data_IF_655530594815
#
_entry.id   IF_655530594815
#
_cell.length_a   1.000
_cell.length_b   1.000
_cell.length_c   1.000
_cell.angle_alpha   90.00
_cell.angle_beta   90.00
_cell.angle_gamma   90.00
#
_symmetry.space_group_name_H-M   'P 1'
#
loop_
_entity.id
_entity.type
_entity.pdbx_description
1 polymer ?
#
# COMPACT_ATOMS: atom_id res chain seq x y z
N UNK A 1 -19.93 -17.48 2.72
CA UNK A 1 -18.75 -17.94 1.82
C UNK A 1 -19.32 -19.48 1.57
N UNK A 2 -19.96 -20.00 2.42
CA UNK A 2 -19.80 -21.31 2.66
C UNK A 2 -21.07 -22.24 1.77
N UNK A 3 -22.04 -21.08 1.13
CA UNK A 3 -23.21 -21.29 0.72
C UNK A 3 -22.52 -21.01 -1.01
N UNK A 4 -21.70 -21.22 -1.36
CA UNK A 4 -20.79 -21.45 -2.43
C UNK A 4 -20.48 -22.37 -2.82
N UNK A 5 -20.35 -23.25 -4.12
CA UNK A 5 -20.05 -24.34 -4.41
C UNK A 5 -18.58 -24.19 -4.14
N UNK A 6 -18.17 -25.89 -4.00
CA UNK A 6 -16.78 -26.08 -3.69
C UNK A 6 -15.61 -25.55 -4.75
N UNK A 7 -14.39 -25.24 -4.87
CA UNK A 7 -13.96 -24.96 -5.92
C UNK A 7 -13.77 -23.12 -5.42
N UNK A 8 -13.05 -23.14 -6.52
CA UNK A 8 -13.03 -21.64 -7.23
C UNK A 8 -14.10 -20.62 -6.79
N UNK A 9 -15.65 -21.07 -6.55
CA UNK A 9 -16.81 -19.86 -6.18
C UNK A 9 -16.46 -19.73 -4.98
N UNK A 10 -16.19 -20.81 -3.82
CA UNK A 10 -16.24 -20.29 -2.46
C UNK A 10 -15.10 -19.84 -2.32
N UNK A 11 -13.77 -19.91 -2.90
CA UNK A 11 -12.69 -19.58 -2.66
C UNK A 11 -12.55 -17.90 -3.10
N UNK A 12 -13.12 -17.18 -4.18
CA UNK A 12 -13.36 -16.38 -4.82
C UNK A 12 -14.35 -15.75 -3.70
N UNK A 13 -14.98 -15.86 -3.19
CA UNK A 13 -16.24 -15.76 -2.23
C UNK A 13 -15.27 -15.57 -0.95
N UNK A 14 -14.58 -16.11 -0.50
CA UNK A 14 -13.65 -15.74 0.51
C UNK A 14 -12.76 -14.70 0.30
N UNK A 15 -11.83 -14.75 -0.87
CA UNK A 15 -11.06 -13.48 -0.91
C UNK A 15 -12.12 -12.37 -1.20
N UNK A 16 -13.17 -11.92 -2.12
CA UNK A 16 -14.14 -11.15 -1.77
C UNK A 16 -14.68 -10.61 -0.73
N UNK A 17 -14.85 -11.37 0.27
CA UNK A 17 -15.37 -11.03 1.65
C UNK A 17 -14.91 -10.18 2.34
N UNK A 18 -13.70 -9.94 2.36
CA UNK A 18 -12.52 -8.86 2.92
C UNK A 18 -11.89 -8.43 2.45
N UNK A 19 -11.36 -7.27 2.83
CA UNK A 19 -9.94 -6.29 1.99
C UNK A 19 -8.46 -7.08 2.23
N UNK A 20 -8.96 -7.17 3.69
CA UNK A 20 -7.36 -8.31 3.84
C UNK A 20 -7.27 -9.46 3.42
N UNK A 21 -7.72 -9.82 2.86
CA UNK A 21 -7.86 -11.25 2.03
C UNK A 21 -7.58 -11.40 0.31
N UNK A 22 -7.41 -9.98 -0.05
CA UNK A 22 -6.82 -9.22 -1.55
C UNK A 22 -5.43 -9.62 -1.22
N UNK A 23 -4.76 -11.23 -1.00
CA UNK A 23 -3.52 -11.12 -1.54
C UNK A 23 -3.25 -11.60 -2.26
N UNK A 24 -2.05 -11.37 -3.50
CA UNK A 24 -1.91 -11.73 -4.25
C UNK A 24 0.26 -11.49 -4.62
N UNK A 25 0.45 -12.29 -5.53
CA UNK A 25 1.84 -11.95 -6.01
C UNK A 25 2.22 -10.80 -6.49
N UNK A 26 3.68 -10.06 -6.55
CA UNK A 26 3.78 -9.19 -7.20
C UNK A 26 4.84 -9.61 -8.12
N UNK A 27 5.19 -10.67 -8.26
CA UNK A 27 5.96 -10.86 -9.24
C UNK A 27 7.39 -10.21 -9.79
N UNK A 28 7.86 -9.73 -8.14
CA UNK A 28 8.70 -8.48 -8.40
C UNK A 28 9.88 -9.04 -9.50
N UNK A 29 10.97 -10.45 -8.82
CA UNK A 29 11.67 -11.04 -10.20
C UNK A 29 11.32 -11.04 -11.30
N UNK A 30 10.29 -11.71 -11.47
CA UNK A 30 9.84 -11.67 -13.08
C UNK A 30 9.81 -10.52 -13.76
N UNK A 31 9.26 -9.47 -13.23
CA UNK A 31 8.40 -8.24 -13.94
C UNK A 31 10.30 -7.25 -14.50
N UNK A 32 11.19 -7.64 -13.30
CA UNK A 32 12.58 -7.05 -13.58
C UNK A 32 13.13 -7.76 -14.68
N UNK A 33 12.90 -8.71 -14.41
CA UNK A 33 13.60 -9.73 -15.92
C UNK A 33 12.92 -9.56 -16.89
N UNK A 34 11.87 -8.87 -17.42
CA UNK A 34 10.74 -8.25 -18.05
C UNK A 34 11.34 -7.06 -18.79
N UNK A 35 11.24 -6.35 -18.18
CA UNK A 35 12.50 -4.96 -17.92
C UNK A 35 13.86 -5.06 -18.32
N UNK A 36 14.14 -6.15 -17.95
CA UNK A 36 15.84 -5.77 -18.54
C UNK A 36 15.81 -6.65 -19.88
N UNK A 37 14.92 -7.19 -19.95
CA UNK A 37 15.00 -7.54 -21.56
C UNK A 37 14.78 -6.27 -22.37
N UNK A 38 13.56 -5.68 -22.27
CA UNK A 38 12.93 -4.31 -22.91
C UNK A 38 14.10 -3.69 -23.07
N UNK A 39 14.88 -3.33 -21.68
CA UNK A 39 16.07 -2.28 -21.66
C UNK A 39 17.32 -2.76 -22.93
N UNK A 40 17.73 -3.82 -22.68
CA UNK A 40 18.75 -4.62 -24.12
C UNK A 40 18.05 -4.59 -25.19
N UNK A 41 17.05 -4.75 -25.56
CA UNK A 41 16.55 -4.26 -26.89
C UNK A 41 15.96 -2.78 -27.15
N UNK A 42 15.93 -1.84 -26.26
CA UNK A 42 16.42 -0.85 -26.87
C UNK A 42 17.43 -0.28 -26.99
N UNK A 43 18.55 -0.61 -26.02
CA UNK A 43 19.89 -0.25 -26.38
C UNK A 43 20.81 -1.06 -27.14
N UNK A 44 19.99 -1.99 -28.23
CA UNK A 44 20.55 -2.72 -29.28
C UNK A 44 19.92 -1.55 -30.59
N UNK A 45 18.44 -1.42 -30.21
CA UNK A 45 17.79 -0.39 -31.47
C UNK A 45 18.39 1.04 -31.07
N UNK A 46 19.14 1.29 -30.61
CA UNK A 46 19.83 3.25 -30.06
C UNK A 46 21.18 2.98 -31.03
N UNK A 47 21.92 1.83 -30.48
CA UNK A 47 22.90 1.19 -31.22
C UNK A 47 23.44 1.34 -32.68
N UNK A 48 21.68 0.48 -33.13
CA UNK A 48 21.42 0.35 -34.70
C UNK A 48 21.23 2.02 -35.29
N UNK A 49 20.80 2.77 -34.57
CA UNK A 49 20.18 4.07 -35.36
C UNK A 49 21.22 4.91 -35.01
N UNK A 50 22.29 4.47 -33.82
CA UNK A 50 23.76 5.50 -34.33
C UNK A 50 24.60 5.15 -34.80
N UNK A 51 24.58 4.14 -35.17
CA UNK A 51 25.62 3.74 -36.36
C UNK A 51 24.50 3.62 -38.15
N UNK A 52 23.73 3.75 -38.06
CA UNK A 52 22.84 4.59 -39.05
C UNK A 52 23.12 6.43 -39.40
N UNK A 53 22.95 6.53 -38.61
CA UNK A 53 23.28 8.08 -38.30
C UNK A 53 25.10 8.55 -38.73
N UNK A 54 25.33 7.91 -38.22
CA UNK A 54 27.29 7.97 -38.33
C UNK A 54 27.40 7.37 -39.66
N UNK A 55 26.96 6.69 -40.34
CA UNK A 55 27.30 6.13 -41.66
C UNK A 55 26.49 6.91 -42.66
N UNK A 56 25.56 8.15 -42.29
CA UNK A 56 25.14 9.35 -43.39
C UNK A 56 25.68 9.82 -43.96
N UNK A 57 25.78 9.82 -45.68
CA UNK A 57 26.45 10.57 -46.35
C UNK A 57 25.88 12.30 -46.45
N UNK A 58 24.86 12.39 -46.38
CA UNK A 58 23.69 13.33 -46.78
C UNK A 58 23.27 14.30 -45.30
N UNK A 59 24.11 14.78 -45.03
CA UNK A 59 24.12 15.65 -43.73
C UNK A 59 22.57 16.43 -43.64
N UNK A 60 22.29 16.93 -44.83
CA UNK A 60 20.74 17.28 -44.39
C UNK A 60 19.51 16.20 -43.91
N UNK A 61 19.93 15.29 -44.26
CA UNK A 61 18.65 14.11 -43.46
C UNK A 61 18.86 13.81 -42.13
N UNK A 62 20.33 14.27 -41.81
CA UNK A 62 20.36 14.60 -40.04
C UNK A 62 19.77 15.66 -39.53
N UNK A 63 19.59 16.60 -40.13
CA UNK A 63 19.34 17.96 -39.65
C UNK A 63 18.07 18.13 -40.24
N UNK A 64 16.93 17.22 -40.68
CA UNK A 64 16.07 18.01 -41.73
C UNK A 64 14.98 16.57 -41.49
N UNK A 65 14.38 15.81 -40.47
CA UNK A 65 13.43 14.56 -40.71
C UNK A 65 12.55 14.94 -41.65
N UNK A 66 11.99 16.22 -42.27
CA UNK A 66 10.99 16.38 -43.20
C UNK A 66 11.51 15.92 -44.45
N UNK A 67 12.46 16.07 -44.71
CA UNK A 67 13.86 15.86 -46.06
C UNK A 67 14.39 14.49 -45.63
N UNK A 68 14.35 14.20 -44.96
CA UNK A 68 15.11 12.41 -44.44
C UNK A 68 14.29 11.81 -45.59
N UNK A 69 14.95 10.80 -46.18
CA UNK A 69 14.66 9.95 -46.93
C UNK A 69 15.38 8.40 -46.75
N UNK A 70 15.92 8.41 -45.31
CA UNK A 70 16.41 6.98 -45.14
C UNK A 70 15.39 6.41 -44.75
N UNK A 71 15.25 5.11 -45.27
CA UNK A 71 14.10 4.05 -44.85
C UNK A 71 14.59 3.34 -43.70
N UNK A 72 15.25 3.36 -43.26
CA UNK A 72 16.30 2.24 -42.77
C UNK A 72 16.09 3.45 -40.97
N UNK A 73 16.46 4.60 -40.98
CA UNK A 73 16.45 4.86 -39.95
C UNK A 73 14.97 5.21 -39.16
N UNK A 74 14.32 5.56 -40.49
CA UNK A 74 12.84 5.77 -40.38
C UNK A 74 12.12 4.10 -39.57
N UNK A 75 12.34 3.57 -40.17
CA UNK A 75 12.03 2.08 -39.81
C UNK A 75 12.45 1.85 -38.03
N UNK A 76 13.84 1.83 -37.91
CA UNK A 76 14.43 1.45 -36.68
C UNK A 76 13.97 2.18 -35.22
N UNK A 77 13.47 4.15 -36.13
CA UNK A 77 13.29 4.76 -34.85
C UNK A 77 11.66 4.80 -34.78
N UNK A 78 10.63 4.21 -35.17
CA UNK A 78 9.32 3.51 -35.16
C UNK A 78 9.06 1.87 -34.08
N UNK A 79 10.27 1.59 -34.54
CA UNK A 79 10.66 0.33 -33.75
C UNK A 79 10.79 0.98 -32.46
N UNK A 80 11.49 1.84 -32.09
CA UNK A 80 12.40 2.37 -30.80
C UNK A 80 10.85 2.84 -30.01
N UNK A 81 10.02 3.43 -31.17
CA UNK A 81 8.48 4.07 -30.51
C UNK A 81 7.83 3.20 -29.90
N UNK A 82 8.24 1.92 -30.52
CA UNK A 82 7.00 0.57 -29.99
C UNK A 82 7.60 0.49 -28.57
N UNK A 83 8.82 0.10 -28.49
CA UNK A 83 9.52 -0.63 -27.71
C UNK A 83 9.70 0.37 -26.30
N UNK A 84 9.52 1.53 -26.52
CA UNK A 84 9.55 2.44 -25.77
C UNK A 84 8.05 2.24 -24.65
N UNK A 85 7.17 2.47 -26.18
CA UNK A 85 5.88 2.07 -24.59
C UNK A 85 5.68 0.73 -24.10
N UNK A 86 6.06 -0.42 -24.59
CA UNK A 86 6.27 -1.26 -24.16
C UNK A 86 7.13 -1.44 -22.75
N UNK A 87 8.27 -0.85 -22.69
CA UNK A 87 9.19 -0.58 -21.57
C UNK A 87 7.99 -0.26 -20.52
N UNK A 88 7.93 1.15 -21.09
CA UNK A 88 7.06 2.58 -20.23
C UNK A 88 5.70 1.70 -19.59
N UNK A 89 5.28 1.17 -20.25
CA UNK A 89 3.98 0.67 -19.89
C UNK A 89 4.16 -0.28 -18.46
N UNK A 90 5.42 -1.60 -19.13
CA UNK A 90 5.96 -2.13 -17.78
C UNK A 90 6.58 -1.64 -16.44
N UNK A 91 7.00 -0.37 -16.66
CA UNK A 91 7.87 0.18 -15.55
C UNK A 91 6.78 1.05 -14.89
N UNK A 92 5.72 1.60 -15.30
CA UNK A 92 5.17 2.31 -14.83
C UNK A 92 4.11 1.08 -13.80
N UNK A 93 3.58 0.16 -14.69
CA UNK A 93 3.02 -1.41 -14.28
C UNK A 93 3.98 -1.61 -12.62
N UNK A 94 5.32 -1.80 -12.51
CA UNK A 94 5.44 -2.48 -11.92
C UNK A 94 6.27 -1.27 -10.48
N UNK A 95 5.97 0.37 -10.60
CA UNK A 95 5.83 1.46 -10.01
C UNK A 95 4.65 1.08 -8.91
N UNK A 96 3.10 0.97 -9.69
CA UNK A 96 2.59 1.00 -9.08
C UNK A 96 2.69 -0.66 -8.00
N UNK A 97 2.73 -2.18 -8.81
CA UNK A 97 3.11 -2.86 -7.69
C UNK A 97 3.66 -3.29 -6.62
N UNK A 98 5.12 -2.27 -6.53
CA UNK A 98 5.91 -1.81 -5.43
C UNK A 98 5.51 -0.78 -4.52
N UNK A 99 3.94 0.32 -5.15
CA UNK A 99 3.41 1.06 -4.05
C UNK A 99 2.63 0.62 -3.15
N UNK A 100 2.46 -0.91 -3.54
CA UNK A 100 1.25 -1.88 -2.33
C UNK A 100 1.93 -2.13 -1.29
N UNK A 101 0.86 -2.22 -0.06
CA UNK A 101 1.79 -2.47 1.24
C UNK A 101 2.13 -3.87 1.58
N UNK A 102 3.09 -4.10 2.21
CA UNK A 102 2.98 -5.50 3.13
C UNK A 102 1.70 -6.69 3.19
N UNK A 103 1.86 -7.49 3.47
CA UNK A 103 0.68 -8.65 3.82
C UNK A 103 0.85 -8.68 5.82
N UNK A 104 -0.46 -8.57 5.90
CA UNK A 104 -0.48 -8.46 7.57
C UNK A 104 -0.61 -9.90 7.89
N UNK A 105 0.01 -10.64 8.77
CA UNK A 105 0.48 -11.85 8.85
C UNK A 105 -0.66 -12.78 9.48
N UNK A 106 -1.48 -12.45 9.94
CA UNK A 106 -2.60 -12.25 10.47
C UNK A 106 -3.34 -13.04 9.66
N UNK A 107 -3.64 -12.13 8.59
CA UNK A 107 -4.45 -12.70 7.09
C UNK A 107 -4.13 -13.45 6.19
N UNK A 108 -2.69 -13.34 6.12
CA UNK A 108 -2.03 -14.39 5.81
C UNK A 108 -1.98 -15.86 5.88
N UNK A 109 -1.68 -16.13 7.51
CA UNK A 109 -2.65 -17.08 8.39
C UNK A 109 -3.49 -17.52 8.14
N UNK A 110 -4.57 -16.81 8.59
CA UNK A 110 -6.22 -16.88 8.20
C UNK A 110 -6.45 -17.88 6.60
N UNK A 111 -5.69 -17.54 5.92
CA UNK A 111 -6.12 -17.56 4.08
C UNK A 111 -4.85 -18.81 4.40
N UNK A 112 -3.84 -19.01 5.05
CA UNK A 112 -3.21 -20.81 4.85
C UNK A 112 -4.02 -21.83 5.27
N UNK A 113 -4.36 -21.20 6.73
CA UNK A 113 -5.51 -22.14 7.31
C UNK A 113 -6.40 -22.74 6.55
N UNK A 114 -7.48 -21.43 6.52
CA UNK A 114 -8.55 -22.41 5.48
C UNK A 114 -8.36 -22.59 4.45
N UNK A 115 -7.34 -22.87 3.59
CA UNK A 115 -6.83 -23.29 2.34
C UNK A 115 -6.32 -25.18 2.15
N UNK A 116 -5.89 -25.13 3.32
CA UNK A 116 -5.29 -26.47 4.25
C UNK A 116 -6.26 -27.40 4.70
N UNK A 117 -7.50 -26.57 5.46
CA UNK A 117 -8.85 -26.82 5.99
C UNK A 117 -9.62 -27.34 4.97
N UNK A 118 -10.26 -26.69 4.13
CA UNK A 118 -10.85 -26.92 2.58
C UNK A 118 -10.47 -27.43 1.87
N UNK A 119 -9.76 -27.62 1.14
CA UNK A 119 -8.70 -27.99 0.25
C UNK A 119 -9.45 -28.14 -0.85
N UNK A 120 -10.23 -27.26 -0.92
CA UNK A 120 -11.18 -27.03 -2.11
C UNK A 120 -10.53 -26.44 -3.39
N UNK A 121 -9.35 -25.97 -3.59
CA UNK A 121 -8.81 -25.37 -4.44
C UNK A 121 -6.91 -26.32 -4.84
N UNK A 122 -7.00 -27.07 -6.16
CA UNK A 122 -5.34 -27.31 -5.83
C UNK A 122 -3.85 -27.12 -5.23
N UNK A 123 -3.54 -27.42 -4.84
CA UNK A 123 -2.29 -27.58 -4.19
C UNK A 123 -1.19 -26.54 -4.58
N UNK A 124 -0.98 -26.83 -6.27
CA UNK A 124 -0.31 -26.05 -7.22
C UNK A 124 -0.43 -24.83 -6.89
N UNK A 125 -2.23 -24.28 -7.07
CA UNK A 125 -2.69 -22.95 -7.38
C UNK A 125 -2.11 -22.11 -6.47
N UNK A 126 -2.24 -22.83 -5.01
CA UNK A 126 -2.15 -22.09 -3.81
C UNK A 126 -0.86 -22.36 -3.06
N UNK A 127 0.25 -22.93 -3.86
CA UNK A 127 1.30 -23.31 -3.68
C UNK A 127 1.94 -21.56 -3.30
N UNK A 128 1.58 -20.45 -3.79
CA UNK A 128 1.90 -19.07 -3.54
C UNK A 128 1.72 -18.84 -2.01
N UNK A 129 0.83 -18.73 -1.88
CA UNK A 129 0.47 -18.86 0.13
C UNK A 129 1.22 -19.82 1.19
N UNK A 130 1.33 -21.06 0.33
CA UNK A 130 2.32 -21.77 1.36
C UNK A 130 3.81 -22.21 1.32
N UNK A 131 4.51 -21.34 0.16
CA UNK A 131 5.90 -21.61 0.27
C UNK A 131 6.84 -20.18 0.29
N UNK A 132 7.63 -20.57 1.66
CA UNK A 132 8.58 -19.36 2.47
C UNK A 132 9.00 -18.35 0.83
N UNK A 133 9.71 -19.03 -0.12
CA UNK A 133 10.56 -18.30 -1.21
C UNK A 133 9.27 -17.12 -1.81
N UNK A 134 8.06 -16.96 -1.20
CA UNK A 134 7.28 -16.34 -2.23
C UNK A 134 7.02 -15.19 -1.13
N UNK A 135 6.95 -15.39 0.29
CA UNK A 135 6.61 -14.15 1.05
C UNK A 135 6.81 -13.03 0.94
N UNK A 136 8.08 -12.51 0.57
CA UNK A 136 8.20 -11.62 0.17
C UNK A 136 7.86 -11.13 -0.97
N UNK A 137 7.28 -11.79 -2.07
CA UNK A 137 6.59 -11.30 -3.13
C UNK A 137 5.28 -11.15 -2.64
N UNK A 138 4.86 -11.37 -1.78
CA UNK A 138 3.41 -11.05 -1.68
C UNK A 138 2.53 -9.54 -1.26
N UNK A 139 1.54 -9.10 -1.91
CA UNK A 139 1.30 -7.85 -1.92
C UNK A 139 -0.29 -7.84 -1.62
N UNK A 140 -0.66 -6.80 -0.66
CA UNK A 140 -2.04 -6.89 -0.24
C UNK A 140 -2.72 -5.53 -1.73
N UNK A 141 -3.89 -5.68 -1.87
CA UNK A 141 -4.11 -4.68 -2.85
C UNK A 141 -4.91 -3.56 -2.62
N UNK A 142 -4.42 -3.57 -0.76
CA UNK A 142 -5.41 -2.32 -0.31
C UNK A 142 -4.64 -0.85 -0.23
N UNK A 143 -5.25 0.66 0.00
CA UNK A 143 -4.92 1.51 -0.32
C UNK A 143 -3.83 1.87 1.03
N UNK A 144 -2.43 2.48 0.98
CA UNK A 144 -1.95 2.76 2.25
C UNK A 144 -2.42 3.76 3.09
N UNK A 145 -3.44 4.22 2.75
CA UNK A 145 -4.08 4.87 3.55
C UNK A 145 -4.34 4.44 4.57
N UNK A 146 -4.35 2.92 4.57
CA UNK A 146 -5.38 2.27 5.76
C UNK A 146 -4.01 2.13 7.00
N UNK A 147 -2.81 1.93 6.42
CA UNK A 147 -1.68 1.49 7.28
C UNK A 147 -1.65 2.74 8.59
N UNK A 148 -2.13 3.52 8.70
CA UNK A 148 -2.41 4.45 9.54
C UNK A 148 -2.66 4.02 10.84
N UNK A 149 -4.06 3.03 10.56
CA UNK A 149 -4.33 2.25 11.95
C UNK A 149 -3.96 0.83 11.63
N UNK A 150 -2.89 0.56 10.96
CA UNK A 150 -2.70 -1.06 11.48
C UNK A 150 -2.26 -1.24 12.88
N UNK A 151 -1.18 -0.06 13.27
CA UNK A 151 -0.90 -0.20 15.00
C UNK A 151 -1.95 -0.48 15.95
N UNK A 152 -2.73 0.60 15.45
CA UNK A 152 -4.02 0.22 16.69
C UNK A 152 -4.97 -0.67 16.06
N UNK A 153 -5.22 -1.07 14.76
CA UNK A 153 -6.09 -2.58 14.68
C UNK A 153 -5.30 -3.30 15.55
N UNK A 154 -3.88 -3.78 15.48
CA UNK A 154 -3.46 -5.21 16.31
C UNK A 154 -3.81 -4.56 17.93
N UNK A 155 -3.59 -3.15 18.33
CA UNK A 155 -4.27 -3.06 19.92
C UNK A 155 -5.82 -3.32 20.41
N UNK A 156 -6.56 -3.18 19.36
CA UNK A 156 -7.93 -3.08 19.43
C UNK A 156 -8.46 -4.22 18.90
N UNK A 157 -7.58 -5.14 18.43
CA UNK A 157 -8.16 -6.83 18.22
C UNK A 157 -7.44 -7.60 20.24
N UNK A 158 -7.01 -6.93 20.66
CA UNK A 158 -6.14 -7.78 21.24
C UNK A 158 -7.13 -7.20 22.64
N UNK A 159 -7.64 -6.16 22.48
CA UNK A 159 -8.74 -5.55 23.51
C UNK A 159 -9.94 -6.25 23.34
N UNK A 160 -10.49 -6.39 22.23
CA UNK A 160 -11.15 -7.03 22.12
C UNK A 160 -12.00 -8.46 21.76
N UNK A 161 -10.29 -9.31 21.92
CA UNK A 161 -10.52 -10.75 21.80
C UNK A 161 -10.77 -10.56 23.19
N UNK A 162 -10.39 -10.05 24.49
CA UNK A 162 -10.14 -10.05 25.43
C UNK A 162 -11.66 -9.22 26.03
N UNK A 163 -12.58 -8.45 25.72
CA UNK A 163 -14.07 -8.27 25.60
C UNK A 163 -14.58 -9.11 24.54
N UNK A 164 -14.43 -9.96 24.02
CA UNK A 164 -15.18 -10.99 22.84
C UNK A 164 -15.44 -12.22 23.74
N UNK A 165 -14.76 -12.70 25.11
CA UNK A 165 -14.88 -13.45 26.38
C UNK A 165 -16.26 -13.25 27.04
N UNK A 166 -16.78 -12.01 26.68
CA UNK A 166 -17.94 -11.17 27.23
C UNK A 166 -19.50 -11.59 26.42
N UNK A 167 -19.25 -11.16 25.30
CA UNK A 167 -19.91 -11.00 24.39
C UNK A 167 -20.31 -11.73 23.19
N UNK A 168 -21.18 -12.16 22.33
CA UNK A 168 -20.91 -13.30 21.41
C UNK A 168 -20.83 -12.55 20.07
N UNK A 169 -20.62 -13.22 19.02
CA UNK A 169 -19.75 -13.38 17.61
C UNK A 169 -20.41 -12.97 16.72
N UNK A 170 -19.98 -11.92 15.67
CA UNK A 170 -20.99 -11.86 14.56
C UNK A 170 -19.71 -12.04 13.60
N UNK A 171 -19.69 -13.21 12.86
CA UNK A 171 -18.60 -13.51 11.99
C UNK A 171 -18.90 -13.37 10.43
N UNK A 172 -18.16 -12.86 9.40
CA UNK A 172 -18.94 -13.52 8.22
C UNK A 172 -18.27 -14.82 7.55
N UNK A 173 -17.15 -15.78 8.14
CA UNK A 173 -17.73 -16.78 8.23
C UNK A 173 -17.93 -18.09 9.03
N UNK A 174 -18.50 -18.99 8.93
CA UNK A 174 -18.35 -20.66 9.80
C UNK A 174 -17.63 -21.33 9.71
N UNK A 175 -16.42 -20.70 9.49
CA UNK A 175 -15.55 -21.74 9.58
C UNK A 175 -14.78 -21.53 10.99
N UNK A 176 -14.27 -22.82 11.65
CA UNK A 176 -13.82 -22.18 13.06
C UNK A 176 -12.55 -22.14 12.85
N UNK A 177 -11.40 -22.29 11.84
CA UNK A 177 -10.52 -21.79 11.71
C UNK A 177 -10.26 -20.08 10.99
N UNK A 178 -11.06 -19.54 10.80
CA UNK A 178 -11.06 -18.13 10.05
C UNK A 178 -11.93 -16.84 10.65
N UNK A 179 -11.45 -16.26 11.38
CA UNK A 179 -11.52 -15.31 11.68
C UNK A 179 -11.49 -13.62 10.83
N UNK A 180 -13.43 -13.28 10.27
CA UNK A 180 -12.87 -12.57 9.38
C UNK A 180 -13.96 -11.55 10.30
N UNK A 181 -13.15 -10.20 10.77
CA UNK A 181 -14.31 -8.95 11.07
C UNK A 181 -14.45 -7.84 10.16
N UNK A 182 -15.76 -7.41 10.29
CA UNK A 182 -16.21 -6.71 9.35
C UNK A 182 -15.84 -5.23 9.09
N UNK A 183 -15.03 -4.99 8.46
CA UNK A 183 -14.35 -3.94 8.39
C UNK A 183 -14.97 -2.45 8.71
N UNK A 184 -16.44 -2.24 8.26
CA UNK A 184 -17.16 -0.92 8.57
C UNK A 184 -17.27 -1.01 10.25
N UNK A 185 -17.48 -2.11 10.56
CA UNK A 185 -17.62 -1.68 11.81
C UNK A 185 -16.24 -1.47 12.68
N UNK A 186 -15.09 -2.18 12.15
CA UNK A 186 -13.73 -2.12 12.83
C UNK A 186 -13.63 -0.57 13.07
N UNK A 187 -13.36 -0.28 11.76
CA UNK A 187 -12.95 1.81 11.21
C UNK A 187 -13.33 1.97 12.40
N UNK A 188 -15.06 2.20 13.02
CA UNK A 188 -15.54 2.99 13.13
C UNK A 188 -15.54 3.15 15.08
N UNK A 189 -15.22 1.37 15.66
CA UNK A 189 -14.61 1.13 16.70
C UNK A 189 -13.13 2.03 17.15
N UNK A 190 -12.59 1.50 16.18
CA UNK A 190 -11.04 2.10 16.22
C UNK A 190 -10.94 3.82 16.15
N UNK A 191 -12.24 4.34 15.54
CA UNK A 191 -12.27 5.66 15.69
C UNK A 191 -12.92 6.37 17.05
N UNK A 192 -13.96 5.49 17.55
CA UNK A 192 -14.58 5.93 19.02
C UNK A 192 -13.46 5.46 20.23
N UNK A 193 -12.73 4.31 20.03
CA UNK A 193 -11.40 4.00 21.16
C UNK A 193 -10.53 4.96 20.91
N UNK A 194 -10.20 5.27 20.25
CA UNK A 194 -9.23 6.51 20.40
C UNK A 194 -9.39 7.87 20.69
N UNK A 195 -10.82 8.43 20.36
CA UNK A 195 -11.46 9.75 20.33
C UNK A 195 -11.58 9.58 22.04
N UNK A 196 -11.49 8.40 22.72
CA UNK A 196 -12.27 8.46 24.01
C UNK A 196 -11.02 8.54 24.57
N UNK A 197 -9.90 7.69 24.20
CA UNK A 197 -8.77 7.57 24.84
C UNK A 197 -8.16 8.82 24.75
N UNK A 198 -7.82 9.59 23.73
CA UNK A 198 -7.77 11.05 23.85
C UNK A 198 -8.36 12.22 24.67
N UNK A 199 -9.69 11.70 25.16
CA UNK A 199 -10.61 12.70 25.99
C UNK A 199 -9.94 11.94 27.17
N UNK A 200 -9.87 10.93 27.58
CA UNK A 200 -9.40 10.82 29.10
C UNK A 200 -7.95 11.12 29.15
N UNK A 201 -7.13 11.03 28.16
CA UNK A 201 -5.77 11.78 28.18
C UNK A 201 -6.12 13.31 28.61
N UNK A 202 -6.97 13.81 27.99
CA UNK A 202 -7.09 15.42 28.35
C UNK A 202 -8.06 15.76 29.65
N UNK A 203 -8.46 14.89 29.84
CA UNK A 203 -9.65 14.90 31.21
C UNK A 203 -8.87 14.48 32.39
N UNK A 204 -8.07 13.30 32.51
CA UNK A 204 -7.11 13.02 33.56
C UNK A 204 -6.24 13.81 34.20
N UNK A 205 -5.51 14.63 33.68
CA UNK A 205 -4.87 16.01 34.49
C UNK A 205 -5.62 16.96 35.44
N UNK A 206 -6.95 17.29 35.00
CA UNK A 206 -7.76 18.17 35.00
C UNK A 206 -8.04 17.41 36.66
N UNK A 207 -8.51 16.48 36.68
CA UNK A 207 -9.25 15.64 37.47
C UNK A 207 -8.23 15.09 38.51
N UNK A 208 -7.08 14.66 38.40
CA UNK A 208 -5.36 14.93 39.50
C UNK A 208 -5.24 15.83 40.28
N UNK A 209 -4.97 16.95 39.23
CA UNK A 209 -4.48 18.18 40.02
C UNK A 209 -5.73 18.89 40.94
N UNK A 210 -7.04 18.54 40.66
CA UNK A 210 -7.98 18.89 41.98
C UNK A 210 -8.16 18.21 42.73
N UNK A 211 -7.69 16.68 42.78
CA UNK A 211 -7.38 16.17 44.06
C UNK A 211 -6.24 16.32 44.73
N UNK A 212 -5.11 16.82 44.19
CA UNK A 212 -3.40 17.26 44.76
C UNK A 212 -3.66 18.98 45.43
N UNK A 213 -3.30 18.81 46.52
CA UNK A 213 -3.21 20.26 46.80
C UNK A 213 -1.81 21.05 46.95
N UNK A 214 -0.81 19.72 46.62
CA UNK A 214 0.76 20.73 46.21
C UNK A 214 0.67 21.00 45.30
N UNK A 215 1.22 22.74 45.02
CA UNK A 215 1.51 22.99 43.47
C UNK A 215 2.59 22.54 42.67
N UNK A 216 3.59 21.95 43.47
CA UNK A 216 4.76 21.01 42.81
C UNK A 216 4.00 19.72 41.94
N UNK A 217 3.31 19.25 42.58
CA UNK A 217 2.66 17.77 42.15
C UNK A 217 1.33 18.13 41.36
N UNK A 218 0.40 18.88 41.00
CA UNK A 218 0.16 19.64 39.84
C UNK A 218 1.17 20.26 38.66
N UNK A 219 2.52 20.62 38.73
CA UNK A 219 3.42 20.76 37.90
C UNK A 219 3.46 19.85 37.44
N UNK A 220 4.50 18.42 37.90
CA UNK A 220 4.68 17.21 37.11
C UNK A 220 3.52 16.65 36.81
N UNK A 221 2.16 16.48 37.25
CA UNK A 221 0.90 15.67 36.27
C UNK A 221 1.03 16.56 35.11
N UNK A 222 0.80 17.83 34.99
CA UNK A 222 0.94 19.03 33.88
C UNK A 222 1.80 18.52 32.94
N UNK A 223 2.68 18.14 33.46
CA UNK A 223 4.10 18.33 32.01
C UNK A 223 4.40 16.63 31.75
N UNK A 224 3.41 15.79 32.67
CA UNK A 224 3.93 13.90 31.90
C UNK A 224 2.63 13.68 31.09
N UNK A 225 1.95 14.65 31.72
CA UNK A 225 0.06 14.69 30.63
C UNK A 225 0.64 15.54 29.05
N UNK A 226 0.99 16.25 29.16
CA UNK A 226 1.55 17.22 27.88
C UNK A 226 2.24 16.57 27.08
N UNK A 227 3.45 15.80 27.83
CA UNK A 227 4.64 15.10 27.26
C UNK A 227 3.63 13.82 26.50
N UNK A 228 2.61 13.21 26.97
CA UNK A 228 2.11 12.21 27.02
C UNK A 228 0.73 12.55 25.38
N UNK A 229 0.32 13.80 25.86
CA UNK A 229 -1.08 13.90 24.55
C UNK A 229 -0.08 14.14 23.02
N UNK A 230 1.26 15.06 23.52
CA UNK A 230 2.08 15.42 22.60
C UNK A 230 3.46 13.96 21.76
N UNK A 231 3.11 13.24 22.44
CA UNK A 231 4.18 11.50 22.18
C UNK A 231 2.70 10.71 21.68
N UNK A 232 1.42 10.80 21.93
CA UNK A 232 0.42 10.08 21.00
C UNK A 232 -0.32 10.71 19.73
N UNK A 233 0.08 12.12 19.78
CA UNK A 233 -0.41 12.91 18.59
C UNK A 233 0.54 12.86 17.41
N UNK A 234 2.11 12.62 18.15
CA UNK A 234 2.68 12.68 16.72
C UNK A 234 2.97 11.27 16.69
N UNK A 235 2.36 10.41 17.73
CA UNK A 235 2.48 8.76 16.76
C UNK A 235 1.19 8.44 15.89
N UNK A 236 0.15 9.45 16.16
CA UNK A 236 -1.24 9.60 15.30
C UNK A 236 -0.54 10.17 13.90
N UNK A 237 -0.02 11.05 14.19
CA UNK A 237 0.32 12.65 13.02
C UNK A 237 1.30 11.54 11.90
N UNK A 238 2.22 10.71 12.32
CA UNK A 238 3.39 9.73 11.18
C UNK A 238 2.69 9.20 10.10
N UNK A 239 1.41 9.01 10.08
CA UNK A 239 0.97 8.95 8.42
C UNK A 239 0.33 9.82 7.96
N UNK A 240 0.07 11.00 8.19
CA UNK A 240 -0.56 12.49 8.20
C UNK A 240 0.25 13.39 7.46
N UNK A 241 1.91 13.77 8.42
CA UNK A 241 2.65 14.36 8.28
C UNK A 241 2.83 14.85 6.79
N UNK A 242 3.57 13.79 6.31
CA UNK A 242 3.94 13.77 4.79
C UNK A 242 3.13 14.51 3.75
N UNK A 243 1.13 13.99 3.76
CA UNK A 243 1.09 14.53 2.96
C UNK A 243 -0.20 16.30 3.58
N UNK A 244 0.05 16.40 4.80
CA UNK A 244 0.23 17.57 5.26
C UNK A 244 0.63 18.81 4.74
N UNK A 245 2.43 18.23 5.21
CA UNK A 245 3.99 19.23 4.52
C UNK A 245 3.37 19.18 3.33
N UNK A 246 3.01 18.19 2.68
CA UNK A 246 2.64 18.49 0.66
C UNK A 246 1.98 19.84 0.66
N UNK A 247 0.53 19.75 1.60
CA UNK A 247 -0.51 20.11 1.71
C UNK A 247 -0.07 21.98 1.58
N UNK A 248 0.89 21.51 2.86
CA UNK A 248 1.05 22.74 3.45
C UNK A 248 2.12 23.82 2.72
N UNK A 249 2.87 22.99 1.55
CA UNK A 249 3.87 23.58 0.89
C UNK A 249 3.39 24.15 -0.78
N UNK A 250 2.31 23.29 -0.72
CA UNK A 250 1.52 23.24 -1.91
C UNK A 250 0.59 24.67 -1.78
N UNK A 251 0.19 25.07 -0.96
CA UNK A 251 -0.91 25.69 -0.36
C UNK A 251 0.06 27.26 -0.13
N UNK A 252 1.71 27.01 0.39
CA UNK A 252 2.11 28.27 0.75
C UNK A 252 3.10 28.58 -0.42
N UNK A 253 3.02 27.66 -1.84
CA UNK A 253 3.50 27.92 -3.22
C UNK A 253 2.66 28.38 -3.96
N UNK A 254 0.87 28.03 -3.70
CA UNK A 254 0.39 28.80 -4.62
C UNK A 254 0.22 30.41 -4.24
N UNK A 255 0.32 30.42 -2.70
CA UNK A 255 -0.03 32.02 -2.20
C UNK A 255 1.41 32.65 -2.19
N UNK A 256 2.73 32.52 -3.07
CA UNK A 256 3.80 33.00 -2.98
C UNK A 256 3.86 33.38 -4.90
N UNK A 257 2.72 32.62 -5.66
CA UNK A 257 2.21 32.67 -6.98
C UNK A 257 1.94 33.51 -7.29
N UNK A 258 1.59 34.40 -6.34
CA UNK A 258 0.52 35.59 -6.55
C UNK A 258 1.78 36.64 -8.01
N UNK A 259 1.46 36.78 -9.22
CA UNK A 259 2.11 37.87 -9.69
C UNK A 259 1.96 39.20 -9.41
N UNK A 260 2.79 39.65 -8.49
CA UNK A 260 3.17 40.99 -8.65
C UNK A 260 3.97 41.24 -9.98
N UNK A 261 3.62 41.89 -10.98
CA UNK A 261 4.03 42.60 -11.85
C UNK A 261 3.35 42.52 -13.03
N UNK A 262 2.18 43.36 -13.22
CA UNK A 262 2.27 44.23 -14.58
C UNK A 262 1.01 45.49 -14.24
#
# INVERSE_FOLDING_TARGET
>A
VEDEPQGYPRFTALISSHQSFQIYRRFCALRTRLLLYDQDRLARLEDQLQRIDENEEEPLYLGSYRHDTNAERKAVVQEIKEALREYDSLLEGQRRVLAFGAVQARALSNLRNWVGGQGCIAPCETAYLTYLKYEGDLLRVTDPMDDATSWAEALVEDTRIFLRSCIGSLNVSRDPYVHIFPSTSMARTIKMLLTAFVAILLLSPIVICNAINSITGRLVVVVFATTGFIAAVAGLTNSRTIELMVAGATYVQSKLMIPGDK
#
